data_IF_545894665900
#
_entry.id   IF_545894665900
#
_cell.length_a   1.000
_cell.length_b   1.000
_cell.length_c   1.000
_cell.angle_alpha   90.00
_cell.angle_beta   90.00
_cell.angle_gamma   90.00
#
_symmetry.space_group_name_H-M   'P 1'
#
loop_
_entity.id
_entity.type
_entity.pdbx_description
1 polymer ?
#
# COMPACT_ATOMS: atom_id res chain seq x y z
N UNK A 1 -0.41 3.73 -25.94
CA UNK A 1 -0.90 4.73 -25.10
C UNK A 1 0.69 5.43 -25.10
N UNK A 2 -0.12 6.69 -25.05
CA UNK A 2 1.06 7.88 -24.89
C UNK A 2 2.38 7.57 -23.82
N UNK A 3 3.51 7.73 -23.50
CA UNK A 3 4.54 7.47 -22.86
C UNK A 3 4.62 8.86 -21.81
N UNK A 4 3.98 9.85 -22.08
CA UNK A 4 3.51 10.93 -20.78
C UNK A 4 2.37 10.27 -19.94
N UNK A 5 1.69 9.79 -20.44
CA UNK A 5 0.73 9.19 -19.86
C UNK A 5 0.99 7.69 -19.01
N UNK A 6 1.47 7.10 -19.79
CA UNK A 6 2.27 6.05 -18.85
C UNK A 6 2.99 6.51 -17.42
N UNK A 7 3.70 7.80 -17.45
CA UNK A 7 5.00 8.42 -17.16
C UNK A 7 3.52 9.10 -15.81
N UNK A 8 3.01 9.79 -16.22
CA UNK A 8 1.61 9.84 -14.93
C UNK A 8 0.82 9.29 -14.01
N UNK A 9 0.68 7.70 -14.87
CA UNK A 9 0.11 6.94 -14.04
C UNK A 9 1.06 6.28 -12.80
N UNK A 10 2.59 5.93 -13.80
CA UNK A 10 3.61 5.71 -12.71
C UNK A 10 3.57 6.06 -11.81
N UNK A 11 3.67 7.76 -11.42
CA UNK A 11 3.72 8.37 -11.06
C UNK A 11 2.85 8.69 -9.38
N UNK A 12 1.05 8.10 -10.14
CA UNK A 12 0.26 7.76 -8.94
C UNK A 12 0.13 6.68 -8.03
N UNK A 13 0.22 5.39 -8.88
CA UNK A 13 0.43 4.21 -8.43
C UNK A 13 1.77 3.90 -7.77
N UNK A 14 2.75 4.55 -7.93
CA UNK A 14 3.61 4.46 -6.66
C UNK A 14 3.18 5.27 -5.71
N UNK A 15 2.73 7.14 -5.84
CA UNK A 15 2.48 7.73 -4.66
C UNK A 15 1.24 6.77 -4.04
N UNK A 16 0.71 6.84 -4.57
CA UNK A 16 -0.56 5.91 -4.13
C UNK A 16 -0.52 4.87 -2.74
N UNK A 17 0.35 3.80 -3.98
CA UNK A 17 0.75 2.42 -3.34
C UNK A 17 1.97 2.62 -2.04
N UNK A 18 2.76 3.79 -1.93
CA UNK A 18 3.53 3.84 -0.98
C UNK A 18 2.70 4.73 0.25
N UNK A 19 1.56 5.44 -0.23
CA UNK A 19 1.22 6.18 1.01
C UNK A 19 -0.04 4.71 1.78
N UNK A 20 -0.14 4.47 1.01
CA UNK A 20 -1.14 3.11 1.59
C UNK A 20 -0.29 2.23 2.22
N UNK A 21 0.28 1.57 1.63
CA UNK A 21 1.64 0.84 2.80
C UNK A 21 2.04 1.49 3.93
N UNK A 22 2.50 2.63 3.52
CA UNK A 22 2.64 3.52 5.12
C UNK A 22 1.59 3.63 5.76
N UNK A 23 0.16 3.60 5.84
CA UNK A 23 -0.75 4.29 6.23
C UNK A 23 -1.06 2.59 7.18
N UNK A 24 -0.78 1.93 6.03
CA UNK A 24 -1.30 0.15 6.84
C UNK A 24 -0.34 -0.53 8.06
N UNK A 25 0.56 -0.02 7.62
CA UNK A 25 2.05 -0.27 8.63
C UNK A 25 1.81 0.68 10.11
N UNK A 26 1.28 1.52 9.74
CA UNK A 26 1.08 2.10 11.05
C UNK A 26 0.10 1.93 11.94
N UNK A 27 -0.73 1.75 11.33
CA UNK A 27 -2.15 1.05 11.67
C UNK A 27 -1.82 -0.56 12.07
N UNK A 28 -1.18 -0.83 11.58
CA UNK A 28 -1.01 -2.02 12.19
C UNK A 28 -0.27 -2.37 13.37
N UNK A 29 1.02 -1.05 13.64
CA UNK A 29 1.72 -0.93 14.44
C UNK A 29 0.58 -0.26 15.47
N UNK A 30 -0.17 0.51 15.31
CA UNK A 30 -1.01 0.83 16.23
C UNK A 30 -1.91 -0.40 16.73
N UNK A 31 -2.58 -1.07 15.78
CA UNK A 31 -2.95 -2.77 16.37
C UNK A 31 -2.29 -3.36 17.43
N UNK A 32 -1.19 -3.53 17.31
CA UNK A 32 -0.10 -4.14 18.06
C UNK A 32 -0.14 -3.65 19.59
N UNK A 33 -0.23 -2.28 19.62
CA UNK A 33 -0.05 -1.30 20.73
C UNK A 33 -1.66 -1.87 21.50
N UNK A 34 -2.68 -1.68 21.03
CA UNK A 34 -4.26 -2.05 21.15
C UNK A 34 -4.17 -3.21 22.43
N UNK A 35 -3.63 -4.36 21.43
CA UNK A 35 -3.84 -5.55 21.94
C UNK A 35 -2.99 -5.60 23.67
N UNK A 36 -1.66 -4.53 23.77
CA UNK A 36 -1.41 -4.67 25.47
C UNK A 36 -2.47 -3.48 25.85
N UNK A 37 -3.30 -2.54 25.74
CA UNK A 37 -4.21 -2.09 26.16
C UNK A 37 -5.27 -2.88 26.72
N UNK A 38 -5.60 -4.12 27.25
CA UNK A 38 -7.27 -4.28 27.72
C UNK A 38 -8.21 -3.99 26.93
N UNK A 39 -7.70 -3.78 25.95
CA UNK A 39 -8.97 -3.25 25.08
C UNK A 39 -9.84 -4.87 24.48
N UNK A 40 -11.15 -4.87 23.79
CA UNK A 40 -12.09 -5.56 23.34
C UNK A 40 -11.29 -6.86 22.28
N UNK A 41 -11.14 -7.77 22.43
CA UNK A 41 -10.06 -8.62 21.56
C UNK A 41 -10.66 -8.58 19.88
N UNK A 42 -11.88 -8.32 19.82
CA UNK A 42 -12.28 -7.89 18.37
C UNK A 42 -12.00 -6.84 17.91
N UNK A 43 -11.79 -5.64 18.44
CA UNK A 43 -10.68 -4.18 17.61
C UNK A 43 -9.58 -4.48 17.13
N UNK A 44 -8.82 -4.95 18.03
CA UNK A 44 -7.46 -5.37 17.57
C UNK A 44 -7.79 -6.53 16.64
N UNK A 45 -8.31 -7.21 16.57
CA UNK A 45 -8.04 -8.46 15.47
C UNK A 45 -8.25 -7.96 14.33
N UNK A 46 -9.74 -7.26 14.22
CA UNK A 46 -10.23 -6.66 12.94
C UNK A 46 -9.31 -5.38 12.34
N UNK A 47 -8.86 -4.64 13.73
CA UNK A 47 -7.87 -3.34 12.54
C UNK A 47 -6.79 -4.19 12.27
N UNK A 48 -6.33 -5.05 12.89
CA UNK A 48 -5.24 -5.64 12.45
C UNK A 48 -5.31 -6.26 11.17
N UNK A 49 -6.41 -7.04 10.70
CA UNK A 49 -6.82 -7.82 9.90
C UNK A 49 -7.26 -6.84 8.18
N UNK A 50 -7.78 -5.33 9.00
CA UNK A 50 -7.86 -4.26 7.97
C UNK A 50 -6.36 -3.85 7.48
N UNK A 51 -5.71 -3.33 8.60
CA UNK A 51 -3.99 -2.82 8.18
C UNK A 51 -3.05 -3.90 7.21
N UNK A 52 -4.00 -5.36 7.14
CA UNK A 52 -3.13 -6.23 6.67
C UNK A 52 -3.46 -6.58 5.20
N UNK A 53 -4.61 -5.66 5.02
CA UNK A 53 -5.71 -5.57 3.47
C UNK A 53 -5.01 -4.10 3.07
N UNK A 54 -5.16 -3.01 3.70
CA UNK A 54 -4.31 -1.97 2.86
C UNK A 54 -2.70 -2.06 3.01
N UNK A 55 -1.80 -3.17 3.48
CA UNK A 55 -0.50 -3.12 3.67
C UNK A 55 -0.94 -3.94 1.66
N UNK A 56 -1.08 -5.04 1.60
CA UNK A 56 -1.37 -5.81 0.60
C UNK A 56 -1.85 -5.34 -0.71
N UNK A 57 -2.96 -4.05 -0.93
CA UNK A 57 -2.85 -3.49 -1.54
C UNK A 57 -1.95 -2.57 -1.98
N UNK A 58 -1.40 -1.95 -1.27
CA UNK A 58 -0.31 -1.14 -1.33
C UNK A 58 0.96 -1.24 -1.81
N UNK A 59 1.29 -2.61 -1.79
CA UNK A 59 2.50 -3.53 -2.32
C UNK A 59 1.98 -3.78 -3.41
N UNK A 60 0.44 -4.54 -3.91
CA UNK A 60 -0.03 -4.76 -5.16
C UNK A 60 0.41 -3.24 -6.14
N UNK A 61 -0.07 -1.99 -5.59
CA UNK A 61 -0.23 -0.82 -6.39
C UNK A 61 1.14 -0.47 -6.44
N UNK A 62 2.06 -0.71 -5.66
CA UNK A 62 4.05 -0.76 -5.99
C UNK A 62 4.23 -1.89 -7.07
N UNK A 63 4.19 -2.71 -7.04
CA UNK A 63 4.77 -3.82 -7.96
C UNK A 63 4.21 -3.53 -9.13
N UNK A 64 2.85 -3.47 -9.36
CA UNK A 64 2.42 -2.51 -10.70
C UNK A 64 3.16 -1.35 -11.48
N UNK A 65 3.23 -0.27 -9.98
CA UNK A 65 4.27 0.92 -10.31
C UNK A 65 5.79 0.23 -11.22
N UNK A 66 6.24 -0.42 -10.28
CA UNK A 66 7.42 -1.24 -10.49
C UNK A 66 7.47 -1.71 -12.26
N UNK A 67 6.20 -2.40 -12.49
CA UNK A 67 6.42 -3.01 -13.53
C UNK A 67 5.92 -1.75 -15.25
N UNK A 68 4.91 -1.25 -14.78
CA UNK A 68 4.84 0.27 -15.47
C UNK A 68 5.88 1.04 -16.17
N UNK A 69 7.35 1.26 -14.66
CA UNK A 69 8.36 1.35 -14.84
C UNK A 69 9.01 1.07 -16.12
N UNK A 70 9.27 -0.52 -15.86
CA UNK A 70 9.99 -1.28 -16.74
C UNK A 70 9.61 -1.30 -18.36
N UNK A 71 8.09 -1.47 -18.61
CA UNK A 71 7.65 -1.05 -20.03
C UNK A 71 7.80 0.10 -20.55
N UNK A 72 8.01 1.48 -19.49
CA UNK A 72 7.90 2.73 -20.02
C UNK A 72 10.14 2.62 -20.49
N UNK A 73 10.94 1.58 -20.18
CA UNK A 73 12.29 1.85 -19.99
C UNK A 73 12.42 0.67 -20.96
N UNK A 74 11.70 -0.15 -21.64
CA UNK A 74 11.62 -1.42 -22.54
C UNK A 74 11.16 -0.42 -23.63
N UNK A 75 10.73 0.12 -23.85
CA UNK A 75 9.98 1.03 -25.23
C UNK A 75 10.85 2.10 -25.62
N UNK A 76 11.82 2.41 -25.09
CA UNK A 76 13.16 3.26 -25.29
C UNK A 76 14.23 3.19 -25.67
#
# INVERSE_FOLDING_TARGET
MDVKRKKRLWWIYGGTGSALLGLGVSCAVESGFLKHADEAWYIWATAGTISLCFIVAGVVFLIRAGLLDFEIKNQN
#
